data_IF_234783703717
#
_entry.id   IF_234783703717
#
_cell.length_a   1.000
_cell.length_b   1.000
_cell.length_c   1.000
_cell.angle_alpha   90.00
_cell.angle_beta   90.00
_cell.angle_gamma   90.00
#
_symmetry.space_group_name_H-M   'P 1'
#
loop_
_entity.id
_entity.type
_entity.pdbx_description
1 polymer ?
#
# COMPACT_ATOMS: atom_id res chain seq x y z
N UNK A 1 16.26 14.01 11.07
CA UNK A 1 15.72 13.01 10.09
C UNK A 1 15.03 11.55 10.89
N UNK A 2 13.82 11.55 11.29
CA UNK A 2 13.97 9.86 11.43
C UNK A 2 14.23 9.19 10.55
N UNK A 3 14.81 8.13 10.70
CA UNK A 3 15.40 7.52 9.99
C UNK A 3 14.60 6.05 10.18
N UNK A 4 13.63 6.39 8.97
CA UNK A 4 12.46 4.88 9.22
C UNK A 4 12.96 3.68 8.96
N UNK A 5 12.78 2.97 9.96
CA UNK A 5 13.67 1.38 10.49
C UNK A 5 13.57 0.55 8.91
N UNK A 6 12.62 0.71 7.88
CA UNK A 6 12.31 -0.09 6.88
C UNK A 6 11.93 0.11 5.88
N UNK A 7 12.02 -0.58 4.69
CA UNK A 7 10.87 -0.21 3.68
C UNK A 7 9.99 -1.23 3.04
N UNK A 8 9.21 -0.50 2.40
CA UNK A 8 8.01 -1.60 1.80
C UNK A 8 7.63 -0.83 0.57
N UNK A 9 7.66 -2.57 -0.58
CA UNK A 9 7.29 -2.18 -1.91
C UNK A 9 5.53 -2.62 -1.63
N UNK A 10 4.65 -1.70 -2.39
CA UNK A 10 3.22 -2.12 -2.84
C UNK A 10 3.14 -2.90 -4.22
N UNK A 11 2.47 -3.70 -4.19
CA UNK A 11 1.92 -4.69 -4.96
C UNK A 11 0.54 -3.78 -6.00
N UNK A 12 0.14 -3.66 -6.62
CA UNK A 12 -0.56 -3.34 -7.78
C UNK A 12 -2.10 -3.24 -7.06
N UNK A 13 -2.20 -4.37 -6.04
CA UNK A 13 -3.77 -5.23 -5.63
C UNK A 13 -3.59 -4.44 -4.38
N UNK A 14 -2.49 -3.76 -3.66
CA UNK A 14 -3.40 -3.10 -2.45
C UNK A 14 -3.49 -1.91 -2.54
N UNK A 15 -3.37 -1.13 -4.06
CA UNK A 15 -2.96 0.26 -4.27
C UNK A 15 -4.49 0.67 -5.36
N UNK A 16 -5.17 -0.64 -5.85
CA UNK A 16 -6.53 -1.02 -6.55
C UNK A 16 -7.28 -0.25 -6.10
N UNK A 17 -7.75 -0.58 -4.83
CA UNK A 17 -8.74 -0.01 -3.87
C UNK A 17 -8.74 1.41 -3.51
N UNK A 18 -9.64 2.23 -3.81
CA UNK A 18 -9.37 3.98 -3.53
C UNK A 18 -9.16 4.08 -1.86
N UNK A 19 -10.06 3.12 -1.11
CA UNK A 19 -10.24 3.68 0.58
C UNK A 19 -9.02 3.21 0.73
N UNK A 20 -7.82 1.50 0.44
CA UNK A 20 -7.10 1.23 0.95
C UNK A 20 -5.73 2.32 0.32
N UNK A 21 -5.59 2.44 -0.41
CA UNK A 21 -4.67 3.26 -1.64
C UNK A 21 -4.58 4.70 0.13
N UNK A 22 -5.10 5.33 -0.47
CA UNK A 22 -5.49 6.82 0.28
C UNK A 22 -5.06 6.39 1.84
N UNK A 23 -5.22 5.28 2.46
CA UNK A 23 -4.93 4.91 4.02
C UNK A 23 -3.45 4.65 3.87
N UNK A 24 -2.79 3.66 2.75
CA UNK A 24 -1.66 3.70 2.77
C UNK A 24 -0.56 4.82 2.54
N UNK A 25 -1.21 5.18 1.92
CA UNK A 25 -0.71 6.70 1.47
C UNK A 25 -0.28 7.88 2.42
N UNK A 26 -1.28 7.97 3.42
CA UNK A 26 -1.49 8.85 4.89
C UNK A 26 -0.07 7.76 5.84
N UNK A 27 -0.25 6.95 5.94
CA UNK A 27 0.50 6.22 6.52
C UNK A 27 2.58 6.05 6.06
N UNK A 28 2.29 5.98 4.89
CA UNK A 28 4.05 6.44 3.87
C UNK A 28 4.39 7.46 4.49
N UNK A 29 3.41 8.63 4.78
CA UNK A 29 3.65 10.23 5.32
C UNK A 29 4.13 10.50 6.66
N UNK A 30 3.27 9.34 7.00
CA UNK A 30 3.91 9.32 9.10
C UNK A 30 5.62 9.28 9.12
N UNK A 31 6.35 8.85 7.78
CA UNK A 31 7.72 8.29 8.41
C UNK A 31 8.15 7.08 8.94
N UNK A 32 6.60 5.92 9.39
CA UNK A 32 6.92 5.02 10.34
C UNK A 32 7.95 3.65 8.86
N UNK A 33 7.58 4.43 7.90
CA UNK A 33 8.86 3.21 6.78
C UNK A 33 8.91 3.75 5.69
N UNK A 34 9.90 3.48 4.64
CA UNK A 34 9.91 4.02 3.38
C UNK A 34 9.27 2.79 2.67
N UNK A 35 7.89 3.63 2.29
CA UNK A 35 6.43 3.55 0.84
C UNK A 35 7.69 3.50 -0.32
N UNK A 36 7.47 2.34 -1.75
CA UNK A 36 8.15 2.05 -2.82
C UNK A 36 7.25 1.28 -3.42
N UNK A 37 7.34 1.90 -4.80
CA UNK A 37 6.42 1.09 -6.18
C UNK A 37 7.31 1.70 -7.08
N UNK A 38 6.48 1.32 -8.36
CA UNK A 38 7.51 1.09 -9.90
C UNK A 38 6.11 1.88 -10.76
N UNK A 39 6.59 2.23 -11.74
CA UNK A 39 5.57 3.08 -12.60
C UNK A 39 5.23 1.82 -13.38
N UNK A 40 5.22 0.82 -13.24
CA UNK A 40 4.88 -0.98 -13.73
C UNK A 40 3.61 -1.17 -12.85
N UNK A 41 3.98 -0.94 -11.47
CA UNK A 41 3.28 -0.97 -10.54
C UNK A 41 1.57 0.10 -11.01
N UNK A 42 1.87 0.94 -11.05
CA UNK A 42 0.99 2.37 -11.57
C UNK A 42 0.27 1.87 -12.79
N UNK A 43 0.85 1.20 -13.56
CA UNK A 43 0.26 0.81 -14.69
C UNK A 43 -1.17 -0.22 -14.72
N UNK A 44 -0.63 -1.13 -14.28
CA UNK A 44 -1.34 -2.33 -13.49
C UNK A 44 -2.65 -1.72 -12.65
N UNK A 45 -2.54 -1.55 -11.16
CA UNK A 45 -3.53 -0.74 -10.71
C UNK A 45 -4.32 0.03 -11.45
N UNK A 46 -3.57 1.04 -12.31
CA UNK A 46 -4.39 1.89 -13.43
C UNK A 46 -5.37 1.41 -14.39
N UNK A 47 -4.76 0.45 -14.72
CA UNK A 47 -5.68 -0.52 -16.04
C UNK A 47 -6.57 -1.28 -15.46
N UNK A 48 -6.61 -1.83 -14.36
CA UNK A 48 -8.03 -2.48 -13.50
C UNK A 48 -8.79 -1.68 -12.89
N UNK A 49 -8.71 -0.42 -12.77
CA UNK A 49 -9.36 0.23 -12.50
C UNK A 49 -10.72 1.20 -13.34
N UNK A 50 -9.72 1.27 -14.44
CA UNK A 50 -10.22 1.95 -15.82
C UNK A 50 -11.21 0.53 -16.45
N UNK A 51 -10.96 -0.79 -16.66
CA UNK A 51 -11.83 -1.47 -16.60
C UNK A 51 -12.80 -2.09 -15.29
N UNK A 52 -12.99 -1.86 -14.75
CA UNK A 52 -13.94 -1.77 -13.75
C UNK A 52 -14.68 -0.40 -13.02
N UNK A 53 -14.29 0.82 -13.35
CA UNK A 53 -14.84 1.81 -13.37
C UNK A 53 -14.86 2.79 -14.71
N UNK A 54 -16.09 2.55 -15.16
CA UNK A 54 -16.40 3.29 -16.91
C UNK A 54 -16.55 4.68 -16.36
N UNK A 55 -16.85 4.95 -15.45
CA UNK A 55 -17.07 6.57 -15.39
C UNK A 55 -15.56 7.84 -14.69
N UNK A 56 -14.63 6.52 -14.72
CA UNK A 56 -13.60 7.15 -14.55
C UNK A 56 -13.08 7.54 -16.01
N UNK A 57 -11.79 7.96 -16.17
CA UNK A 57 -11.38 8.34 -17.29
C UNK A 57 -9.15 8.10 -17.10
N UNK A 58 -8.55 7.85 -18.10
CA UNK A 58 -7.25 7.97 -17.77
C UNK A 58 -6.50 8.93 -17.13
N UNK A 59 -6.74 10.41 -17.46
CA UNK A 59 -6.50 11.17 -17.12
C UNK A 59 -6.59 11.68 -15.50
N UNK A 60 -7.97 11.00 -14.72
CA UNK A 60 -8.42 10.70 -13.57
C UNK A 60 -7.06 9.78 -12.74
N UNK A 61 -7.05 8.66 -13.54
CA UNK A 61 -6.15 7.91 -13.10
C UNK A 61 -4.78 8.48 -12.98
N UNK A 62 -4.19 9.25 -13.72
CA UNK A 62 -3.03 9.70 -13.95
C UNK A 62 -2.52 10.84 -13.06
N UNK A 63 -3.69 11.51 -12.75
CA UNK A 63 -3.24 12.28 -11.91
C UNK A 63 -3.30 12.24 -10.46
N UNK A 64 -4.03 10.99 -10.07
CA UNK A 64 -3.67 10.33 -8.84
C UNK A 64 -2.40 9.66 -8.72
N UNK A 65 -2.11 9.15 -9.76
CA UNK A 65 -0.47 8.44 -9.66
C UNK A 65 0.44 9.60 -9.65
N UNK A 66 0.52 10.93 -9.99
CA UNK A 66 1.59 11.63 -10.13
C UNK A 66 0.95 12.28 -8.56
N UNK A 67 0.13 12.34 -7.99
CA UNK A 67 -0.20 13.03 -6.43
C UNK A 67 0.26 11.93 -5.71
N UNK A 68 0.41 10.67 -5.99
CA UNK A 68 1.44 9.73 -5.49
C UNK A 68 2.77 10.33 -5.50
N UNK A 69 3.38 9.82 -6.52
CA UNK A 69 4.86 10.08 -6.83
C UNK A 69 5.06 11.81 -6.22
N UNK A 70 4.47 12.59 -6.14
CA UNK A 70 4.73 13.95 -5.18
C UNK A 70 4.62 14.04 -4.40
N UNK A 71 3.71 13.18 -3.77
CA UNK A 71 3.84 13.08 -1.98
C UNK A 71 4.62 12.44 -1.13
N UNK A 72 5.18 11.17 -2.22
CA UNK A 72 6.28 10.76 -1.68
C UNK A 72 7.54 10.55 -2.83
N UNK A 73 8.19 11.86 -3.08
CA UNK A 73 9.44 11.22 -3.98
C UNK A 73 10.49 10.89 -3.74
N UNK A 74 10.74 10.17 -3.42
CA UNK A 74 11.59 9.36 -3.47
C UNK A 74 10.71 7.68 -3.75
N UNK A 75 9.64 7.48 -3.92
CA UNK A 75 9.09 6.13 -3.82
C UNK A 75 8.72 5.55 -5.58
N UNK A 76 9.40 5.83 -6.20
CA UNK A 76 9.25 5.70 -7.41
C UNK A 76 10.63 5.06 -7.78
N UNK A 77 10.54 3.36 -7.64
CA UNK A 77 12.04 2.45 -7.81
C UNK A 77 12.04 2.71 -9.35
N UNK A 78 13.33 2.71 -9.73
CA UNK A 78 14.01 2.64 -11.47
C UNK A 78 15.09 1.53 -11.41
N UNK A 79 14.85 0.83 -12.73
CA UNK A 79 16.28 0.07 -12.48
C UNK A 79 16.46 -1.20 -12.61
N UNK A 80 15.38 -1.18 -11.87
CA UNK A 80 14.85 -3.09 -11.17
C UNK A 80 14.78 -4.13 -12.43
N UNK A 81 14.83 -3.95 -13.72
CA UNK A 81 14.25 -4.30 -14.65
C UNK A 81 14.72 -5.52 -15.47
N UNK A 82 16.58 -5.25 -15.10
CA UNK A 82 17.61 -6.37 -15.30
C UNK A 82 17.25 -7.47 -14.28
N UNK A 83 16.72 -7.32 -13.19
CA UNK A 83 16.31 -8.53 -12.21
C UNK A 83 15.38 -9.33 -12.61
N UNK A 84 14.25 -8.72 -13.48
CA UNK A 84 12.81 -9.82 -13.78
C UNK A 84 12.80 -11.04 -14.24
N UNK A 85 14.38 -11.04 -15.21
CA UNK A 85 14.06 -11.82 -15.87
C UNK A 85 15.25 -13.58 -15.06
N UNK A 86 16.26 -13.39 -14.07
CA UNK A 86 16.11 -14.40 -13.17
C UNK A 86 15.78 -14.73 -11.87
N UNK A 87 14.14 -14.12 -11.79
CA UNK A 87 13.69 -14.05 -10.75
C UNK A 87 12.42 -15.28 -11.06
N UNK A 88 12.31 -16.23 -10.39
CA UNK A 88 10.88 -17.42 -10.44
C UNK A 88 9.94 -17.20 -9.60
N UNK A 89 8.91 -17.14 -10.12
CA UNK A 89 7.73 -16.88 -9.13
C UNK A 89 6.77 -17.18 -9.86
N UNK A 90 5.46 -17.87 -8.96
CA UNK A 90 4.41 -18.41 -9.14
C UNK A 90 4.04 -18.02 -10.25
N UNK A 91 3.38 -16.52 -10.16
CA UNK A 91 3.03 -15.94 -11.15
C UNK A 91 4.27 -15.09 -11.83
N UNK A 92 4.30 -15.52 -13.68
CA UNK A 92 5.53 -14.36 -14.18
C UNK A 92 5.20 -12.95 -14.35
N UNK A 93 3.93 -12.69 -14.18
CA UNK A 93 3.71 -11.32 -13.86
C UNK A 93 4.23 -10.36 -12.78
N UNK A 94 4.14 -11.23 -11.35
CA UNK A 94 4.14 -10.47 -10.09
C UNK A 94 6.17 -10.17 -9.97
N UNK A 95 6.94 -10.94 -11.18
CA UNK A 95 8.12 -10.13 -10.96
C UNK A 95 9.17 -9.54 -10.78
N UNK A 96 7.93 -8.40 -11.40
CA UNK A 96 9.02 -7.08 -11.06
C UNK A 96 8.45 -6.33 -9.75
N UNK A 97 7.10 -6.52 -8.70
CA UNK A 97 7.35 -6.53 -7.66
C UNK A 97 8.52 -6.91 -6.99
N UNK A 98 8.83 -8.23 -6.79
CA UNK A 98 9.75 -9.05 -6.00
C UNK A 98 11.28 -7.86 -6.65
N UNK A 99 11.16 -8.04 -8.04
CA UNK A 99 12.68 -6.73 -8.18
C UNK A 99 12.58 -5.61 -7.52
N UNK A 100 11.44 -4.90 -7.93
CA UNK A 100 11.48 -3.71 -7.19
C UNK A 100 11.88 -3.72 -5.92
N UNK A 101 10.89 -4.95 -4.73
CA UNK A 101 11.58 -5.20 -3.67
C UNK A 101 13.42 -5.36 -3.23
N UNK A 102 14.02 -5.81 -4.12
CA UNK A 102 15.31 -6.44 -4.03
C UNK A 102 16.34 -4.90 -4.30
N UNK A 103 15.78 -4.27 -5.74
CA UNK A 103 16.14 -3.07 -5.64
C UNK A 103 16.42 -2.59 -4.64
N UNK A 104 14.80 -1.62 -3.78
CA UNK A 104 14.93 -0.65 -3.07
C UNK A 104 15.46 -1.31 -1.35
N UNK A 105 15.66 -2.47 -1.68
CA UNK A 105 16.08 -3.21 -0.01
C UNK A 105 14.98 -3.30 0.48
N UNK A 106 13.78 -3.50 -0.01
CA UNK A 106 12.23 -3.38 0.96
C UNK A 106 12.48 -5.17 1.86
N UNK A 107 11.97 -4.72 3.08
CA UNK A 107 11.94 -5.70 4.03
C UNK A 107 10.25 -6.64 3.66
N UNK A 108 9.66 -6.02 2.87
CA UNK A 108 8.19 -6.23 3.27
C UNK A 108 7.35 -6.04 1.76
N UNK A 109 6.97 -6.90 0.74
CA UNK A 109 5.89 -6.61 0.19
C UNK A 109 4.70 -6.56 0.48
N UNK A 110 3.94 -5.64 0.59
CA UNK A 110 2.57 -5.40 0.46
C UNK A 110 1.15 -6.07 -0.37
N UNK A 111 0.91 -7.05 0.01
CA UNK A 111 0.11 -7.62 -0.88
C UNK A 111 -1.09 -8.79 -0.76
N UNK A 112 -2.51 -8.12 -1.35
CA UNK A 112 -3.10 -9.45 -0.54
C UNK A 112 -3.06 -11.02 -1.10
N UNK A 113 -2.28 -10.99 -1.89
CA UNK A 113 -2.14 -12.00 -2.88
C UNK A 113 -1.02 -12.81 -2.38
N UNK A 114 -0.74 -13.40 -1.27
CA UNK A 114 0.43 -13.73 -0.75
C UNK A 114 0.36 -15.23 -1.24
N UNK A 115 0.22 -15.94 -1.79
CA UNK A 115 0.02 -17.38 -2.70
C UNK A 115 1.46 -16.92 -3.85
N UNK A 116 1.12 -15.72 -4.18
CA UNK A 116 2.07 -15.52 -5.32
C UNK A 116 3.45 -15.17 -5.30
N UNK A 117 3.42 -14.72 -3.97
CA UNK A 117 5.31 -14.42 -3.03
C UNK A 117 5.37 -15.15 -1.98
N UNK A 118 5.55 -17.02 -2.35
CA UNK A 118 6.01 -17.72 -1.48
C UNK A 118 7.33 -17.49 -0.70
N UNK A 119 7.35 -17.61 0.58
CA UNK A 119 8.14 -16.75 1.66
C UNK A 119 9.22 -18.36 1.39
N UNK A 120 9.20 -19.02 0.79
CA UNK A 120 10.29 -20.07 0.76
C UNK A 120 11.15 -19.87 -0.52
N UNK A 121 10.59 -18.85 -1.36
CA UNK A 121 11.21 -17.89 -2.40
C UNK A 121 11.84 -16.44 -2.21
N UNK A 122 10.91 -15.71 -0.98
CA UNK A 122 11.17 -14.41 -0.56
C UNK A 122 12.36 -14.62 0.08
N UNK A 123 12.61 -15.63 1.01
CA UNK A 123 13.45 -15.47 2.02
C UNK A 123 14.94 -15.79 1.66
N UNK A 124 14.87 -15.82 0.35
CA UNK A 124 16.79 -16.08 0.00
C UNK A 124 16.91 -14.13 -0.47
N UNK A 125 16.45 -13.47 -0.25
CA UNK A 125 16.43 -12.11 -0.37
C UNK A 125 16.02 -10.40 0.58
N UNK A 126 15.87 -11.46 1.92
CA UNK A 126 15.27 -11.06 3.09
C UNK A 126 13.80 -10.63 3.16
N UNK A 127 12.64 -10.71 2.21
CA UNK A 127 12.06 -10.20 2.00
C UNK A 127 10.40 -10.83 2.66
N UNK A 128 9.47 -10.26 2.96
CA UNK A 128 8.41 -10.63 3.05
C UNK A 128 6.96 -10.45 2.31
N UNK A 129 6.38 -11.57 2.38
CA UNK A 129 5.24 -11.18 1.60
C UNK A 129 4.16 -10.92 3.02
N UNK A 130 3.59 -9.78 3.13
CA UNK A 130 2.56 -9.22 4.21
C UNK A 130 0.84 -8.74 4.00
N UNK A 131 0.03 -9.22 4.21
CA UNK A 131 -1.18 -8.98 4.15
C UNK A 131 -1.46 -7.20 4.85
N UNK A 132 -2.18 -6.55 3.82
CA UNK A 132 -2.47 -5.12 4.23
C UNK A 132 -3.13 -4.74 5.58
N UNK A 133 -3.65 -5.78 6.47
CA UNK A 133 -4.25 -5.99 7.27
C UNK A 133 -3.34 -6.01 8.60
N UNK A 134 -2.26 -6.84 8.39
CA UNK A 134 -1.43 -7.28 8.97
C UNK A 134 -0.08 -5.93 8.81
N UNK A 135 0.09 -6.05 8.00
CA UNK A 135 1.03 -4.78 8.04
C UNK A 135 0.75 -3.77 9.12
N UNK A 136 -1.03 -2.87 8.76
CA UNK A 136 -1.37 -1.87 9.36
C UNK A 136 -1.03 -2.35 10.91
N UNK A 137 -1.86 -3.67 11.17
CA UNK A 137 -1.17 -3.73 12.63
C UNK A 137 -0.12 -4.08 13.39
N UNK A 138 1.07 -4.41 12.76
CA UNK A 138 2.49 -4.44 13.03
C UNK A 138 2.87 -2.51 12.93
N UNK A 139 2.67 -2.52 12.39
CA UNK A 139 2.64 -0.22 12.52
C UNK A 139 2.02 0.00 13.89
N UNK A 140 0.79 -0.49 13.66
CA UNK A 140 0.16 0.36 14.95
C UNK A 140 0.53 -0.50 16.61
N UNK A 141 1.47 -1.84 16.52
CA UNK A 141 2.14 -1.87 18.02
C UNK A 141 3.53 -1.35 17.87
N UNK A 142 3.80 -0.42 16.55
CA UNK A 142 5.14 0.47 16.15
C UNK A 142 4.76 1.54 17.13
N UNK A 143 3.90 2.22 16.55
CA UNK A 143 3.60 3.31 16.86
C UNK A 143 2.03 4.10 16.48
N UNK A 144 0.92 3.94 17.83
CA UNK A 144 -0.45 3.76 17.25
C UNK A 144 -0.95 4.81 17.04
N UNK A 145 -0.43 5.93 17.37
CA UNK A 145 -0.69 7.51 17.51
C UNK A 145 0.05 8.21 16.23
N UNK A 146 0.68 7.54 15.00
CA UNK A 146 0.99 7.65 13.87
C UNK A 146 -0.24 7.12 13.19
N UNK A 147 -0.65 5.92 13.59
CA UNK A 147 -1.62 4.96 12.46
C UNK A 147 -2.66 5.67 12.91
N UNK A 148 -2.93 6.16 14.04
CA UNK A 148 -4.51 6.56 14.20
C UNK A 148 -4.50 8.41 13.79
N UNK A 149 -3.68 8.76 13.74
CA UNK A 149 -3.34 10.01 12.48
C UNK A 149 -3.38 9.80 11.11
N UNK A 150 -2.54 9.10 10.37
CA UNK A 150 -3.10 8.61 9.35
C UNK A 150 -4.41 8.67 8.88
N UNK A 151 -5.05 7.54 9.64
CA UNK A 151 -6.25 7.35 9.59
C UNK A 151 -7.14 8.58 10.08
N UNK A 152 -7.54 9.33 10.90
CA UNK A 152 -7.78 10.44 11.04
C UNK A 152 -7.91 11.74 9.75
N UNK A 153 -6.65 11.51 9.38
CA UNK A 153 -6.85 12.20 8.33
C UNK A 153 -6.89 12.12 7.03
N UNK A 154 -6.86 10.62 6.78
CA UNK A 154 -7.80 9.93 5.77
C UNK A 154 -9.69 9.76 5.68
N UNK A 155 -10.29 10.22 7.21
CA UNK A 155 -11.28 10.39 6.76
C UNK A 155 -11.64 11.61 7.04
N UNK A 156 -10.85 12.43 7.28
CA UNK A 156 -11.34 13.81 6.94
C UNK A 156 -11.27 14.36 5.87
N UNK A 157 -10.43 14.01 4.56
CA UNK A 157 -10.21 13.98 3.57
C UNK A 157 -11.56 13.95 2.99
N UNK A 158 -12.26 12.66 3.41
CA UNK A 158 -13.35 12.20 2.68
C UNK A 158 -14.43 13.69 2.75
N UNK A 159 -14.39 14.39 1.76
CA UNK A 159 -15.52 15.64 1.94
C UNK A 159 -16.47 15.01 0.97
N UNK A 160 -17.19 14.43 0.36
CA UNK A 160 -18.17 13.65 -1.00
C UNK A 160 -18.31 12.56 -0.91
N UNK A 161 -19.19 11.93 -0.16
CA UNK A 161 -19.85 12.77 1.17
C UNK A 161 -18.60 12.73 2.40
N UNK A 162 -18.65 13.20 3.56
CA UNK A 162 -18.50 13.42 4.57
C UNK A 162 -18.94 11.98 5.70
N UNK A 163 -17.65 11.30 5.94
CA UNK A 163 -17.71 9.91 6.59
C UNK A 163 -17.43 10.14 7.95
N UNK A 164 -18.74 9.63 8.82
CA UNK A 164 -18.60 9.71 9.95
C UNK A 164 -17.62 8.39 10.50
N UNK A 165 -17.19 8.15 11.64
CA UNK A 165 -15.97 7.48 12.38
C UNK A 165 -16.59 6.02 11.74
N UNK A 166 -17.84 5.41 12.26
CA UNK A 166 -18.20 3.90 12.50
C UNK A 166 -18.41 3.82 10.71
N UNK A 167 -18.81 4.82 10.17
CA UNK A 167 -18.89 4.21 8.44
C UNK A 167 -17.65 4.07 7.94
N UNK A 168 -16.87 5.09 8.13
CA UNK A 168 -15.38 4.62 7.96
C UNK A 168 -14.57 3.07 8.25
N UNK A 169 -15.16 2.61 10.07
CA UNK A 169 -14.29 1.82 10.25
C UNK A 169 -15.28 0.44 9.48
N UNK A 170 -16.19 0.61 9.41
CA UNK A 170 -16.72 -0.20 8.27
C UNK A 170 -16.53 -0.30 6.91
N UNK A 171 -15.83 0.58 6.20
CA UNK A 171 -15.21 1.10 5.44
C UNK A 171 -14.00 0.33 5.12
N UNK A 172 -13.19 0.45 6.04
CA UNK A 172 -11.81 -0.27 6.77
C UNK A 172 -12.40 -2.22 6.57
N UNK A 173 -12.94 -2.05 7.17
CA UNK A 173 -13.20 -3.88 6.97
C UNK A 173 -13.83 -4.52 5.63
N UNK A 174 -14.35 -3.53 4.97
CA UNK A 174 -14.77 -3.95 3.36
C UNK A 174 -13.71 -4.38 2.62
N UNK A 175 -12.89 -3.24 3.11
CA UNK A 175 -11.48 -3.37 2.40
C UNK A 175 -10.54 -4.42 2.38
N UNK A 176 -11.04 -5.39 3.74
CA UNK A 176 -10.28 -6.76 4.47
C UNK A 176 -9.35 -6.19 5.56
N UNK A 177 -9.83 -4.60 5.88
CA UNK A 177 -8.64 -4.15 6.91
C UNK A 177 -9.74 -4.65 8.28
N UNK A 178 -9.95 -6.09 8.85
CA UNK A 178 -11.05 -6.27 10.10
C UNK A 178 -9.99 -5.95 11.19
N UNK A 179 -8.87 -6.24 11.12
CA UNK A 179 -8.05 -6.07 12.70
C UNK A 179 -7.95 -4.56 12.69
N UNK A 180 -7.54 -3.56 11.67
CA UNK A 180 -7.30 -2.28 11.70
C UNK A 180 -8.23 -1.87 12.49
N UNK A 181 -9.12 -2.09 11.62
CA UNK A 181 -10.84 -1.67 12.28
C UNK A 181 -11.22 -1.93 13.66
N UNK A 182 -10.86 -3.40 14.34
CA UNK A 182 -10.70 -3.44 15.66
C UNK A 182 -10.51 -2.49 16.44
N UNK A 183 -8.98 -2.63 15.87
CA UNK A 183 -7.83 -1.36 16.51
C UNK A 183 -8.02 -0.10 16.58
N UNK A 184 -8.42 0.72 15.66
CA UNK A 184 -9.42 2.00 15.70
C UNK A 184 -10.40 1.90 16.44
N UNK A 185 -11.19 0.69 16.20
CA UNK A 185 -12.68 0.99 16.87
C UNK A 185 -13.13 1.80 18.38
N UNK A 186 -12.16 1.66 19.40
CA UNK A 186 -11.98 2.12 20.68
C UNK A 186 -11.48 3.94 20.52
N UNK A 187 -11.50 4.26 19.70
CA UNK A 187 -10.62 5.43 19.81
C UNK A 187 -11.58 6.19 18.14
N UNK A 188 -13.00 5.32 18.21
CA UNK A 188 -13.78 6.21 17.33
C UNK A 188 -14.30 7.77 17.18
N UNK A 189 -14.25 7.90 18.52
CA UNK A 189 -14.16 9.56 19.04
C UNK A 189 -13.10 10.14 18.45
N UNK A 190 -12.14 9.52 18.02
CA UNK A 190 -10.48 10.46 17.92
C UNK A 190 -10.00 10.50 15.95
N UNK A 191 -11.29 9.71 15.91
CA UNK A 191 -11.10 9.49 14.59
C UNK A 191 -11.85 10.78 13.81
#
# INVERSE_FOLDING_TARGET
MRCSPFTAVYDACVLYPAALRDLLMWLGLSGLYRARWTSQIHEEWKRNVLKNRPDLTAEHVNCTSALMDKAIPDALVTGYEDLCSSLDLPDPDDRHVLAAAIRSKAEVIVTFNLKDFPTQILSAYDIEPMHPDDFISDLWDLDQAAVLGAAQKQRRALKRPPMEAGSYLEMLMRQGLAQTSKLLGPYEVML
#
